data_IF_274441907640
#
_entry.id   IF_274441907640
#
_cell.length_a   1.000
_cell.length_b   1.000
_cell.length_c   1.000
_cell.angle_alpha   90.00
_cell.angle_beta   90.00
_cell.angle_gamma   90.00
#
_symmetry.space_group_name_H-M   'P 1'
#
loop_
_entity.id
_entity.type
_entity.pdbx_description
1 polymer ?
#
# COMPACT_ATOMS: atom_id res chain seq x y z
N UNK A 1 -16.88 53.97 18.70
CA UNK A 1 -17.01 52.58 17.97
C UNK A 1 -15.29 52.24 18.01
N UNK A 2 -14.74 52.05 18.89
CA UNK A 2 -13.10 51.85 18.99
C UNK A 2 -12.72 50.53 20.23
N UNK A 3 -13.96 50.08 20.75
CA UNK A 3 -13.87 48.90 21.76
C UNK A 3 -14.19 47.50 22.16
N UNK A 4 -14.85 47.54 20.10
CA UNK A 4 -15.28 45.76 20.29
C UNK A 4 -14.21 45.27 19.20
N UNK A 5 -12.74 46.02 19.11
CA UNK A 5 -11.73 45.81 17.84
C UNK A 5 -10.73 45.21 18.93
N UNK A 6 -10.90 45.65 20.45
CA UNK A 6 -9.41 45.12 21.78
C UNK A 6 -9.71 43.85 21.94
N UNK A 7 -11.18 43.21 21.83
CA UNK A 7 -11.19 41.74 22.02
C UNK A 7 -11.39 40.74 21.28
N UNK A 8 -11.50 41.12 20.37
CA UNK A 8 -11.36 40.40 19.06
C UNK A 8 -9.86 39.81 18.23
N UNK A 9 -8.78 40.83 18.89
CA UNK A 9 -7.05 40.17 18.20
C UNK A 9 -6.84 39.31 18.94
N UNK A 10 -6.89 39.38 20.68
CA UNK A 10 -6.40 38.32 21.70
C UNK A 10 -7.62 37.23 21.55
N UNK A 11 -8.23 37.12 20.68
CA UNK A 11 -9.25 35.65 20.17
C UNK A 11 -8.51 35.30 18.95
N UNK A 12 -8.42 36.10 18.06
CA UNK A 12 -7.73 35.75 16.69
C UNK A 12 -6.41 35.04 16.92
N UNK A 13 -5.50 35.67 17.53
CA UNK A 13 -4.23 35.22 18.32
C UNK A 13 -4.33 34.00 19.10
N UNK A 14 -5.26 33.82 19.80
CA UNK A 14 -5.79 32.41 20.52
C UNK A 14 -6.08 31.40 19.41
N UNK A 15 -6.79 31.58 18.61
CA UNK A 15 -6.88 30.97 17.22
C UNK A 15 -6.20 30.32 16.33
N UNK A 16 -5.17 31.51 16.14
CA UNK A 16 -4.21 30.64 15.36
C UNK A 16 -2.95 30.06 16.27
N UNK A 17 -2.88 30.61 16.94
CA UNK A 17 -1.86 29.66 18.28
C UNK A 17 -2.14 28.64 18.53
N UNK A 18 -3.89 28.19 18.99
CA UNK A 18 -4.09 26.92 18.99
C UNK A 18 -4.23 26.08 17.59
N UNK A 19 -3.86 26.50 16.26
CA UNK A 19 -4.23 25.22 15.28
C UNK A 19 -2.88 24.63 15.48
N UNK A 20 -1.73 24.84 15.70
CA UNK A 20 -0.55 24.56 15.20
C UNK A 20 -0.06 23.25 16.38
N UNK A 21 -0.73 22.96 17.63
CA UNK A 21 -0.78 21.70 18.23
C UNK A 21 -1.83 20.50 18.10
N UNK A 22 -2.03 20.28 16.69
CA UNK A 22 -2.87 18.90 16.61
C UNK A 22 -2.30 18.72 15.19
N UNK A 23 -1.28 18.38 15.33
CA UNK A 23 -0.27 17.15 14.23
C UNK A 23 0.69 16.34 15.52
N UNK A 24 0.00 15.21 16.05
CA UNK A 24 0.42 14.07 16.16
C UNK A 24 0.67 13.33 15.00
N UNK A 25 1.73 13.76 14.03
CA UNK A 25 2.07 12.71 13.46
C UNK A 25 2.58 11.35 13.78
N UNK A 26 1.22 10.53 13.90
CA UNK A 26 1.68 9.10 14.09
C UNK A 26 2.62 8.16 13.31
N UNK A 27 3.65 8.20 13.19
CA UNK A 27 4.45 7.62 12.41
C UNK A 27 4.40 6.38 13.11
N UNK A 28 3.36 5.48 12.73
CA UNK A 28 2.86 4.09 13.09
C UNK A 28 4.06 3.39 12.43
N UNK A 29 5.15 3.16 12.68
CA UNK A 29 6.20 1.88 12.27
C UNK A 29 5.53 0.55 12.14
N UNK A 30 5.46 0.23 10.56
CA UNK A 30 4.67 -0.10 9.72
C UNK A 30 5.70 -1.85 9.86
N UNK A 31 5.77 -2.80 10.94
CA UNK A 31 6.42 -3.74 10.63
C UNK A 31 6.42 -4.54 9.29
N UNK A 32 7.23 -4.45 8.48
CA UNK A 32 7.86 -4.39 7.16
C UNK A 32 8.05 -5.94 6.45
N UNK A 33 6.95 -7.05 6.57
CA UNK A 33 6.92 -8.48 6.34
C UNK A 33 7.60 -8.41 4.70
N UNK A 34 8.36 -10.08 4.01
CA UNK A 34 8.57 -9.75 2.85
C UNK A 34 7.26 -10.00 2.29
N UNK A 35 6.99 -10.30 1.25
CA UNK A 35 6.00 -10.67 0.05
C UNK A 35 6.18 -11.49 -0.60
N UNK A 36 5.65 -12.75 -1.04
CA UNK A 36 5.73 -14.19 -1.66
C UNK A 36 4.32 -13.75 -2.78
N UNK A 37 4.70 -13.36 -4.13
CA UNK A 37 3.61 -13.78 -4.90
C UNK A 37 3.04 -15.03 -5.70
N UNK A 38 1.99 -15.23 -5.29
CA UNK A 38 1.16 -16.50 -5.67
C UNK A 38 0.70 -16.48 -7.02
N UNK A 39 0.88 -17.42 -8.00
CA UNK A 39 0.14 -17.22 -9.28
C UNK A 39 -0.30 -18.56 -9.34
N UNK A 40 -1.77 -18.90 -9.48
CA UNK A 40 -2.44 -20.09 -9.95
C UNK A 40 -2.76 -20.11 -11.25
N UNK A 41 -2.31 -20.78 -11.96
CA UNK A 41 -2.56 -21.38 -13.61
C UNK A 41 -3.60 -22.31 -14.20
N UNK A 42 -4.84 -22.43 -14.46
CA UNK A 42 -5.73 -22.83 -14.78
C UNK A 42 -5.22 -23.66 -16.12
N UNK A 43 -4.88 -25.12 -15.94
CA UNK A 43 -3.88 -26.14 -17.11
C UNK A 43 -5.61 -27.08 -17.21
N UNK A 44 -4.92 -27.52 -18.38
CA UNK A 44 -6.02 -28.79 -19.07
C UNK A 44 -5.22 -29.38 -20.08
N UNK A 45 -5.02 -31.28 -20.21
CA UNK A 45 -4.50 -31.28 -21.68
C UNK A 45 -5.17 -31.43 -22.83
N UNK A 46 -6.26 -30.95 -22.66
CA UNK A 46 -7.17 -30.51 -23.78
C UNK A 46 -6.89 -29.33 -24.42
N UNK A 47 -6.24 -28.14 -23.60
CA UNK A 47 -5.95 -26.70 -23.56
C UNK A 47 -4.75 -26.88 -24.06
N UNK A 48 -4.51 -26.29 -25.32
CA UNK A 48 -4.01 -25.80 -26.60
C UNK A 48 -2.62 -25.30 -26.40
N UNK A 49 -3.04 -23.77 -25.68
CA UNK A 49 -2.38 -22.62 -25.27
C UNK A 49 -1.67 -22.77 -23.64
N UNK A 50 -1.97 -23.51 -23.22
CA UNK A 50 -1.32 -24.41 -21.85
C UNK A 50 0.13 -24.47 -21.30
N UNK A 51 0.71 -25.06 -22.71
CA UNK A 51 1.94 -24.94 -22.48
C UNK A 51 3.32 -23.45 -22.51
N UNK A 52 2.32 -22.78 -23.11
CA UNK A 52 2.81 -21.30 -23.20
C UNK A 52 2.56 -20.57 -21.58
N UNK A 53 1.21 -20.73 -21.27
CA UNK A 53 1.36 -20.66 -19.72
C UNK A 53 2.38 -21.60 -18.72
N UNK A 54 2.64 -22.73 -18.86
CA UNK A 54 3.38 -23.80 -17.81
C UNK A 54 5.06 -23.46 -18.20
N UNK A 55 5.40 -22.16 -19.29
CA UNK A 55 6.72 -22.08 -19.91
C UNK A 55 6.67 -20.80 -18.74
N UNK A 56 6.13 -19.84 -19.19
CA UNK A 56 5.94 -18.42 -17.87
C UNK A 56 5.81 -18.76 -16.98
N UNK A 57 5.19 -19.67 -16.34
CA UNK A 57 4.73 -20.34 -14.69
C UNK A 57 6.38 -20.72 -14.39
N UNK A 58 7.39 -21.62 -15.19
CA UNK A 58 8.28 -22.16 -14.61
C UNK A 58 9.51 -20.86 -14.83
N UNK A 59 9.72 -19.88 -15.93
CA UNK A 59 10.29 -18.92 -16.12
C UNK A 59 10.11 -17.98 -14.79
N UNK A 60 9.16 -17.49 -14.83
CA UNK A 60 8.97 -16.58 -13.52
C UNK A 60 9.52 -17.01 -12.31
N UNK A 61 9.18 -19.08 -12.17
CA UNK A 61 10.05 -18.78 -10.62
C UNK A 61 11.62 -19.35 -10.63
N UNK A 62 11.77 -19.45 -11.88
CA UNK A 62 13.34 -19.30 -11.98
C UNK A 62 13.99 -17.30 -12.22
N UNK A 63 13.54 -16.67 -12.23
CA UNK A 63 13.51 -15.18 -12.09
C UNK A 63 13.56 -14.36 -10.99
N UNK A 64 12.96 -15.01 -10.17
CA UNK A 64 12.17 -14.39 -8.76
C UNK A 64 12.12 -15.56 -7.82
N UNK A 65 13.36 -16.68 -7.10
CA UNK A 65 12.84 -17.64 -6.51
C UNK A 65 13.13 -17.58 -5.13
N UNK A 66 13.11 -16.10 -4.52
CA UNK A 66 12.76 -16.45 -3.28
C UNK A 66 11.48 -15.56 -3.10
N UNK A 67 10.42 -15.23 -4.19
CA UNK A 67 9.12 -14.06 -3.78
C UNK A 67 8.29 -14.33 -4.75
N UNK A 68 8.30 -15.59 -5.62
CA UNK A 68 7.51 -16.12 -6.46
C UNK A 68 6.49 -17.64 -6.49
N UNK A 69 5.92 -18.30 -6.25
CA UNK A 69 5.36 -19.73 -6.20
C UNK A 69 4.24 -19.44 -7.05
N UNK A 70 4.23 -20.18 -8.12
CA UNK A 70 3.65 -21.03 -9.68
C UNK A 70 2.62 -21.90 -9.10
N UNK A 71 1.21 -22.20 -9.08
CA UNK A 71 0.99 -23.51 -9.41
C UNK A 71 0.06 -23.77 -10.13
N UNK A 72 -0.14 -24.88 -10.66
CA UNK A 72 -0.59 -25.19 -11.98
C UNK A 72 -1.71 -26.34 -11.69
N UNK A 73 -3.18 -25.56 -11.85
CA UNK A 73 -3.99 -26.75 -11.33
C UNK A 73 -4.97 -27.23 -12.79
N UNK A 74 -5.02 -28.57 -12.73
CA UNK A 74 -5.61 -29.31 -13.81
C UNK A 74 -7.15 -29.67 -13.90
#
# INVERSE_FOLDING_TARGET
MFFRIRHLIPLLLAVFLGQSLHAEQTDSASTHYPRTVVYEEGTGTWCGWCPLGGFLLDELGRQHPDRFVGIAVH
#
